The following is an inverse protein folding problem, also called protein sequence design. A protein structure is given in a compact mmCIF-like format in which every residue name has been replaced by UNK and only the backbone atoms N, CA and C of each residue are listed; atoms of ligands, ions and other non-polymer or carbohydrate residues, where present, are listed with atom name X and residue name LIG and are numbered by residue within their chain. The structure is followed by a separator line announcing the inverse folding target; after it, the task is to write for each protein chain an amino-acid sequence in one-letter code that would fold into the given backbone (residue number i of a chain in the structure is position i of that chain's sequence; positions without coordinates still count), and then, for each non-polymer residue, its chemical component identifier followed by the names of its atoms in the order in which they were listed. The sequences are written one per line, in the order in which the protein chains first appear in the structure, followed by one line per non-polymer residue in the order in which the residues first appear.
data_IF_480787581785
#
_entry.id   IF_480787581785
#
_cell.length_a   1.000
_cell.length_b   1.000
_cell.length_c   1.000
_cell.angle_alpha   90.00
_cell.angle_beta   90.00
_cell.angle_gamma   90.00
#
_symmetry.space_group_name_H-M   'P 1'
#
loop_
_entity.id
_entity.type
_entity.pdbx_description
1 polymer ?
#
# COMPACT_ATOMS: atom_id res chain seq x y z
N UNK A 1 -1.10 -20.96 -0.80
CA UNK A 1 -2.26 -20.05 -1.30
C UNK A 1 -3.23 -19.20 -0.26
N UNK A 2 -3.55 -18.09 0.32
CA UNK A 2 -4.33 -17.71 1.08
C UNK A 2 -5.52 -16.56 0.06
N UNK A 3 -6.73 -16.32 1.31
CA UNK A 3 -7.56 -15.75 0.45
C UNK A 3 -7.82 -14.64 1.57
N UNK A 4 -8.02 -13.08 1.75
CA UNK A 4 -8.68 -12.80 2.81
C UNK A 4 -9.94 -11.78 2.39
N UNK A 5 -10.89 -11.45 2.58
CA UNK A 5 -11.41 -9.91 2.36
C UNK A 5 -11.39 -8.48 3.09
N UNK A 6 -11.02 -8.03 2.35
CA UNK A 6 -10.18 -6.66 2.73
C UNK A 6 -10.43 -5.43 1.80
N UNK A 7 -12.15 -5.38 1.72
CA UNK A 7 -12.47 -4.11 0.91
C UNK A 7 -11.85 -2.78 0.80
N UNK A 8 -11.14 -2.57 0.41
CA UNK A 8 -10.48 -0.97 0.22
C UNK A 8 -11.58 -0.02 -0.01
N UNK A 9 -11.61 1.42 0.27
CA UNK A 9 -12.71 2.34 0.30
C UNK A 9 -12.11 2.59 -1.43
N UNK A 10 -13.26 3.13 -2.18
CA UNK A 10 -13.14 3.15 -3.70
C UNK A 10 -13.80 4.61 -4.05
N UNK A 11 -12.87 5.41 -4.79
CA UNK A 11 -13.23 6.60 -5.45
C UNK A 11 -13.76 6.31 -6.29
N UNK A 12 -14.39 6.42 -7.15
CA UNK A 12 -14.87 6.58 -8.08
C UNK A 12 -14.69 8.12 -9.25
N UNK A 13 -13.71 8.41 -10.24
CA UNK A 13 -13.45 9.62 -11.16
C UNK A 13 -13.52 9.29 -11.90
N UNK A 14 -14.73 10.01 -12.57
CA UNK A 14 -15.09 10.49 -14.26
C UNK A 14 -15.10 11.91 -14.68
N UNK A 15 -15.05 11.76 -15.94
CA UNK A 15 -15.31 12.93 -16.57
C UNK A 15 -14.51 13.54 -17.52
N UNK A 16 -14.66 14.55 -18.48
CA UNK A 16 -13.41 14.79 -19.41
C UNK A 16 -12.34 15.22 -18.86
N UNK A 17 -12.02 16.10 -17.96
CA UNK A 17 -11.00 16.30 -17.35
C UNK A 17 -10.76 15.05 -16.04
N UNK A 18 -11.03 14.13 -15.58
CA UNK A 18 -10.62 12.97 -14.45
C UNK A 18 -9.10 12.97 -15.32
N UNK A 19 -8.35 13.02 -15.51
CA UNK A 19 -7.62 12.56 -16.16
C UNK A 19 -6.31 13.74 -16.08
N UNK A 20 -6.62 14.59 -16.02
CA UNK A 20 -5.77 15.73 -15.73
C UNK A 20 -6.16 16.24 -14.50
N UNK A 21 -6.97 15.99 -13.46
CA UNK A 21 -7.64 16.47 -12.32
C UNK A 21 -6.18 15.36 -11.27
N UNK A 22 -6.94 13.82 -11.82
CA UNK A 22 -6.08 12.79 -11.05
C UNK A 22 -4.23 13.33 -11.28
N UNK A 23 -3.77 13.45 -12.23
CA UNK A 23 -1.89 14.13 -13.11
C UNK A 23 -1.75 14.86 -11.73
N UNK A 24 -2.85 16.30 -11.01
CA UNK A 24 -2.47 17.14 -10.65
C UNK A 24 -2.95 16.55 -8.81
N UNK A 25 -3.69 16.06 -8.38
CA UNK A 25 -3.63 15.31 -7.12
C UNK A 25 -2.40 14.87 -7.06
N UNK A 26 -1.56 13.98 -7.37
CA UNK A 26 -0.67 13.02 -7.53
C UNK A 26 0.48 13.53 -7.93
N UNK A 27 1.74 13.02 -7.16
CA UNK A 27 2.86 13.40 -7.50
C UNK A 27 3.90 12.59 -9.12
N UNK A 28 2.66 11.76 -9.00
CA UNK A 28 3.13 10.05 -9.99
C UNK A 28 2.98 10.81 -11.75
N UNK A 29 3.38 10.28 -12.63
CA UNK A 29 2.53 10.55 -13.90
C UNK A 29 1.02 9.52 -14.22
N UNK A 30 -0.12 9.81 -13.76
CA UNK A 30 -1.14 9.96 -14.31
C UNK A 30 -1.68 9.39 -15.32
N UNK A 31 -0.93 10.91 -16.52
CA UNK A 31 -1.52 10.79 -17.87
C UNK A 31 -0.64 10.00 -18.31
N UNK A 32 0.11 9.25 -18.23
CA UNK A 32 0.51 8.19 -19.10
C UNK A 32 0.00 6.63 -18.59
N UNK A 33 -0.78 6.77 -17.73
CA UNK A 33 -1.46 5.37 -17.30
C UNK A 33 -2.17 4.93 -18.46
N UNK A 34 -2.59 4.01 -19.12
CA UNK A 34 -2.80 3.36 -19.86
C UNK A 34 -4.30 2.40 -19.04
N UNK A 35 -5.23 2.60 -20.13
CA UNK A 35 -6.41 1.73 -19.96
C UNK A 35 -5.98 0.30 -19.35
N UNK A 36 -6.58 -0.51 -18.63
CA UNK A 36 -6.69 -1.51 -18.09
C UNK A 36 -4.91 -1.43 -17.36
N UNK A 37 -4.59 -0.40 -16.71
CA UNK A 37 -3.25 -0.70 -16.16
C UNK A 37 -3.99 0.23 -14.10
N UNK A 38 -2.13 -0.05 -13.58
CA UNK A 38 -2.23 0.98 -12.11
C UNK A 38 -1.39 1.22 -11.76
N UNK A 39 -1.53 2.08 -10.97
CA UNK A 39 -0.64 2.92 -10.35
C UNK A 39 -0.41 3.28 -9.08
N UNK A 40 0.54 2.77 -8.45
CA UNK A 40 0.44 3.54 -7.12
C UNK A 40 1.18 4.86 -6.83
N UNK A 41 0.32 5.41 -5.96
CA UNK A 41 0.73 6.77 -5.79
C UNK A 41 0.73 6.91 -4.32
N UNK A 42 0.86 8.38 -4.02
CA UNK A 42 1.50 9.12 -2.62
C UNK A 42 -0.37 10.01 -2.76
N UNK A 43 -0.34 10.66 -1.91
CA UNK A 43 -1.33 11.78 -1.89
C UNK A 43 -0.47 12.62 -0.96
N UNK A 44 -0.42 13.51 -1.35
CA UNK A 44 0.40 14.83 -0.76
C UNK A 44 -0.40 16.04 -0.35
N UNK A 45 -0.26 16.67 0.89
CA UNK A 45 -0.35 18.06 1.50
C UNK A 45 0.18 19.40 0.58
N UNK A 46 -0.01 20.55 0.79
CA UNK A 46 0.76 21.59 0.27
C UNK A 46 1.75 21.48 0.84
N UNK A 47 2.27 21.32 2.04
CA UNK A 47 3.80 21.56 2.75
C UNK A 47 4.74 19.89 2.14
N UNK A 48 3.99 19.08 1.43
CA UNK A 48 4.79 17.75 0.69
C UNK A 48 4.90 16.52 1.40
N UNK A 49 3.72 16.70 2.78
CA UNK A 49 4.02 15.44 3.86
C UNK A 49 3.06 14.46 3.44
N UNK A 50 3.29 12.87 3.38
CA UNK A 50 2.27 12.15 3.00
C UNK A 50 0.76 12.03 3.68
N UNK A 51 -0.36 12.36 3.05
CA UNK A 51 -1.52 11.71 3.88
C UNK A 51 -2.31 10.78 3.41
N UNK A 52 -2.30 10.18 1.95
CA UNK A 52 -2.42 8.41 1.96
C UNK A 52 -1.44 8.02 0.49
N UNK A 53 -1.79 7.11 0.79
CA UNK A 53 -1.12 6.22 -0.27
C UNK A 53 -2.45 5.29 -1.04
N UNK A 54 -2.06 5.34 -2.47
CA UNK A 54 -3.48 4.64 -3.04
C UNK A 54 -2.93 3.99 -4.49
N UNK A 55 -3.62 3.38 -5.11
CA UNK A 55 -3.64 2.05 -6.33
C UNK A 55 -4.65 3.00 -7.24
N UNK A 56 -4.04 4.06 -8.04
CA UNK A 56 -5.38 4.19 -9.16
C UNK A 56 -5.09 3.22 -10.43
N UNK A 57 -6.90 2.90 -10.67
CA UNK A 57 -7.07 2.12 -11.82
C UNK A 57 -7.40 2.57 -12.86
N UNK A 58 -6.98 3.24 -13.85
CA UNK A 58 -7.77 3.22 -15.21
C UNK A 58 -8.59 2.50 -15.68
N UNK A 59 -10.17 2.63 -15.71
CA UNK A 59 -11.33 1.24 -15.94
C UNK A 59 -11.01 1.86 -17.78
N UNK A 60 -11.51 2.95 -18.08
CA UNK A 60 -11.77 3.29 -19.34
C UNK A 60 -11.34 4.92 -19.66
N UNK A 61 -11.29 5.56 -21.16
CA UNK A 61 -10.68 6.64 -21.06
C UNK A 61 -10.74 8.05 -19.93
N UNK A 62 -12.10 8.08 -19.37
CA UNK A 62 -12.65 8.91 -18.53
C UNK A 62 -12.70 8.69 -17.47
N UNK A 63 -12.49 7.34 -16.70
CA UNK A 63 -13.05 6.52 -15.44
C UNK A 63 -12.04 5.64 -14.86
N UNK A 64 -12.07 6.36 -13.76
CA UNK A 64 -10.73 6.01 -12.93
C UNK A 64 -11.26 5.42 -11.50
N UNK A 65 -10.72 4.43 -10.89
CA UNK A 65 -10.95 3.90 -9.63
C UNK A 65 -9.71 4.37 -8.78
N UNK A 66 -9.89 4.70 -7.81
CA UNK A 66 -8.95 5.35 -6.70
C UNK A 66 -8.85 4.42 -5.78
N UNK A 67 -8.46 3.06 -5.05
CA UNK A 67 -8.43 2.32 -4.48
C UNK A 67 -7.29 3.12 -2.97
N UNK A 68 -8.30 3.61 -1.72
CA UNK A 68 -7.77 4.26 -0.59
C UNK A 68 -8.12 3.31 1.00
N UNK A 69 -7.58 3.78 1.51
CA UNK A 69 -8.15 3.35 2.99
C UNK A 69 -8.71 4.31 4.13
N UNK A 70 -8.83 5.77 3.03
CA UNK A 70 -9.20 7.49 3.58
C UNK A 70 -10.42 8.26 2.88
N UNK A 71 -11.22 6.95 2.73
CA UNK A 71 -12.06 7.61 1.28
C UNK A 71 -12.76 9.05 1.61
N UNK A 72 -13.78 9.23 2.75
CA UNK A 72 -13.63 10.61 3.54
C UNK A 72 -12.81 11.54 2.96
N UNK A 73 -11.44 11.20 3.76
CA UNK A 73 -10.62 11.98 3.30
C UNK A 73 -10.39 12.35 1.88
N UNK A 74 -10.23 11.54 1.05
CA UNK A 74 -9.80 11.42 -0.34
C UNK A 74 -11.02 12.29 -0.65
N UNK A 75 -12.36 11.90 -0.45
CA UNK A 75 -13.60 12.94 -0.63
C UNK A 75 -13.38 14.13 -0.43
N UNK A 76 -13.30 14.93 0.57
CA UNK A 76 -12.70 15.87 0.88
C UNK A 76 -11.94 16.71 0.26
N UNK A 77 -10.61 16.01 -0.27
CA UNK A 77 -9.79 16.58 -0.67
C UNK A 77 -10.04 16.60 -1.92
N UNK A 78 -10.82 15.62 -2.78
CA UNK A 78 -11.14 16.23 -4.15
C UNK A 78 -11.78 17.14 -4.18
N UNK A 79 -13.23 17.36 -3.68
CA UNK A 79 -14.19 18.19 -3.69
C UNK A 79 -12.91 19.55 -3.23
N UNK A 80 -12.14 19.58 -2.51
CA UNK A 80 -11.63 21.49 -2.44
C UNK A 80 -10.43 22.30 -3.85
N UNK A 81 -10.34 20.45 -4.86
CA UNK A 81 -9.70 20.75 -5.30
C UNK A 81 -10.29 20.44 -7.34
N UNK A 82 -11.42 20.09 -7.17
CA UNK A 82 -11.99 19.99 -8.41
C UNK A 82 -12.44 21.31 -9.03
N UNK A 83 -12.65 22.37 -8.54
CA UNK A 83 -13.38 23.35 -8.92
C UNK A 83 -13.08 23.72 -10.41
N UNK A 84 -11.77 23.73 -11.17
CA UNK A 84 -11.29 23.95 -12.23
C UNK A 84 -11.29 23.09 -12.99
N UNK A 85 -12.12 21.67 -12.87
CA UNK A 85 -12.00 20.73 -13.46
C UNK A 85 -13.72 20.07 -13.75
N UNK A 86 -13.45 19.70 -14.72
CA UNK A 86 -15.19 18.96 -15.67
C UNK A 86 -15.05 17.47 -15.27
N UNK A 87 -14.97 17.16 -13.94
CA UNK A 87 -15.25 15.63 -13.05
C UNK A 87 -16.37 15.42 -12.05
N UNK A 88 -16.44 14.59 -12.34
CA UNK A 88 -17.49 14.12 -10.92
C UNK A 88 -16.25 12.56 -10.05
N UNK A 89 -16.43 12.87 -8.63
CA UNK A 89 -16.00 12.00 -7.79
C UNK A 89 -16.48 11.37 -6.78
N UNK A 90 -17.02 10.50 -6.68
CA UNK A 90 -17.68 9.73 -5.33
C UNK A 90 -17.18 8.87 -4.73
N UNK A 91 -17.25 8.13 -3.61
CA UNK A 91 -17.18 7.08 -3.02
C UNK A 91 -18.15 5.78 -3.41
N UNK A 92 -17.55 4.70 -3.95
CA UNK A 92 -18.82 3.57 -4.51
C UNK A 92 -18.35 2.53 -3.44
N UNK A 93 -17.59 2.78 -2.23
CA UNK A 93 -17.24 1.12 -1.48
C UNK A 93 -18.41 0.21 -1.06
N UNK A 94 -19.55 1.14 -0.72
CA UNK A 94 -20.67 -0.11 -0.76
C UNK A 94 -21.33 -0.80 -1.34
N UNK A 95 -20.83 -0.29 -2.68
CA UNK A 95 -21.24 -1.36 -4.00
C UNK A 95 -20.70 -2.44 -4.41
N UNK A 96 -19.24 -2.22 -3.66
CA UNK A 96 -18.08 -3.26 -3.83
C UNK A 96 -17.41 -4.32 -2.62
N UNK A 97 -17.44 -5.17 -3.18
CA UNK A 97 -16.28 -5.72 -2.70
C UNK A 97 -14.98 -6.08 -3.31
N UNK A 98 -14.30 -6.63 -2.47
CA UNK A 98 -12.24 -6.93 -3.02
C UNK A 98 -12.02 -8.47 -2.02
N UNK A 99 -11.97 -9.05 -2.60
CA UNK A 99 -11.08 -10.42 -2.13
C UNK A 99 -9.56 -10.06 -2.83
N UNK A 100 -8.97 -10.58 -1.65
CA UNK A 100 -7.53 -10.82 -1.95
C UNK A 100 -6.89 -12.04 -2.04
N UNK A 101 -6.70 -12.81 -3.14
CA UNK A 101 -5.83 -14.28 -3.44
C UNK A 101 -4.78 -13.97 -3.53
N UNK A 102 -3.90 -14.68 -2.26
CA UNK A 102 -2.41 -13.91 -2.25
C UNK A 102 -1.51 -15.42 -2.45
N UNK A 103 -0.07 -15.44 -2.98
CA UNK A 103 0.54 -17.03 -2.67
C UNK A 103 0.92 -17.52 -3.55
N UNK A 104 2.15 -18.07 -4.26
CA UNK A 104 2.16 -18.83 -5.00
C UNK A 104 1.54 -20.18 -5.83
N UNK A 105 0.52 -19.76 -5.53
CA UNK A 105 -0.32 -21.07 -6.31
C UNK A 105 -2.10 -19.76 -6.80
N UNK A 106 -1.58 -18.66 -6.34
CA UNK A 106 -3.12 -17.65 -6.21
C UNK A 106 -3.29 -18.02 -7.77
N UNK A 107 -2.20 -17.92 -9.17
CA UNK A 107 -2.43 -17.92 -10.61
C UNK A 107 -3.46 -19.15 -10.83
N UNK A 108 -3.15 -20.30 -10.30
CA UNK A 108 -3.64 -21.75 -10.61
C UNK A 108 -4.97 -21.37 -10.08
N UNK A 109 -5.45 -21.12 -9.08
CA UNK A 109 -6.37 -20.67 -8.44
C UNK A 109 -7.20 -19.91 -9.29
N UNK A 110 -7.00 -18.63 -9.43
CA UNK A 110 -7.75 -17.77 -10.01
C UNK A 110 -8.10 -18.35 -11.93
N UNK A 111 -6.79 -19.11 -11.78
CA UNK A 111 -6.99 -19.54 -13.78
C UNK A 111 -8.50 -20.89 -13.57
N UNK A 112 -8.45 -21.43 -12.26
CA UNK A 112 -9.65 -22.86 -12.39
C UNK A 112 -11.05 -22.17 -11.67
N UNK A 113 -11.25 -20.87 -11.35
CA UNK A 113 -12.46 -20.03 -11.37
C UNK A 113 -12.78 -18.84 -12.23
N UNK A 114 -11.97 -18.60 -12.93
CA UNK A 114 -12.31 -17.50 -13.37
C UNK A 114 -12.56 -18.27 -15.56
N UNK A 115 -13.92 -17.80 -15.90
CA UNK A 115 -14.00 -17.60 -17.50
C UNK A 115 -12.81 -17.84 -18.61
N UNK A 116 -12.10 -16.74 -18.49
CA UNK A 116 -10.90 -16.79 -18.85
C UNK A 116 -9.46 -17.09 -18.32
N UNK A 117 -8.74 -16.51 -18.05
CA UNK A 117 -7.48 -16.42 -17.67
C UNK A 117 -6.46 -15.29 -17.05
N UNK A 118 -5.59 -15.50 -16.25
CA UNK A 118 -4.82 -14.33 -15.68
C UNK A 118 -3.28 -14.51 -16.17
N UNK A 119 -3.17 -15.31 -17.40
CA UNK A 119 -1.68 -16.33 -17.73
C UNK A 119 -0.84 -14.73 -18.08
N UNK A 120 -1.71 -13.46 -19.17
CA UNK A 120 -1.09 -12.60 -19.51
C UNK A 120 -0.92 -11.32 -18.35
N UNK A 121 -1.78 -11.79 -17.64
CA UNK A 121 -1.78 -10.19 -16.64
C UNK A 121 -1.03 -9.98 -15.72
N UNK A 122 -0.18 -8.74 -16.20
CA UNK A 122 1.31 -8.76 -15.42
C UNK A 122 1.00 -7.30 -14.52
N UNK A 123 2.16 -7.51 -13.34
CA UNK A 123 2.16 -7.03 -11.85
C UNK A 123 1.13 -5.15 -12.37
N UNK A 124 0.34 -4.88 -11.76
CA UNK A 124 -0.15 -3.37 -12.48
C UNK A 124 -1.11 -3.30 -12.92
N UNK A 125 -1.63 -4.49 -13.64
CA UNK A 125 -2.58 -4.70 -14.51
C UNK A 125 -3.84 -4.72 -14.18
N UNK A 126 -5.02 -4.63 -14.53
CA UNK A 126 -6.55 -5.34 -14.30
C UNK A 126 -7.09 -5.70 -15.48
N UNK A 127 -8.21 -6.33 -15.54
CA UNK A 127 -8.80 -6.87 -16.55
C UNK A 127 -10.70 -6.93 -16.13
N UNK A 128 -11.47 -7.16 -16.82
CA UNK A 128 -12.96 -7.78 -16.20
C UNK A 128 -13.46 -8.50 -16.75
N UNK A 129 -13.50 -9.97 -16.14
CA UNK A 129 -13.57 -11.03 -16.38
C UNK A 129 -14.80 -11.60 -15.63
N UNK A 130 -15.11 -12.72 -16.26
CA UNK A 130 -16.75 -13.44 -15.36
C UNK A 130 -15.94 -14.85 -14.18
N UNK A 131 -16.74 -15.19 -13.08
CA UNK A 131 -16.48 -16.09 -11.97
C UNK A 131 -17.76 -16.32 -11.81
N UNK A 132 -18.39 -17.48 -13.07
CA UNK A 132 -19.69 -18.05 -12.95
C UNK A 132 -20.74 -17.26 -13.51
N UNK A 133 -21.53 -16.44 -12.73
CA UNK A 133 -22.38 -15.50 -13.60
C UNK A 133 -22.09 -14.19 -12.97
N UNK A 134 -21.46 -14.20 -11.83
CA UNK A 134 -20.53 -12.54 -11.65
C UNK A 134 -19.62 -12.04 -12.52
N UNK A 135 -19.96 -10.73 -13.23
CA UNK A 135 -18.92 -10.03 -13.20
C UNK A 135 -17.59 -9.25 -12.99
N UNK A 136 -16.30 -9.78 -12.75
CA UNK A 136 -15.80 -8.72 -11.63
C UNK A 136 -14.56 -8.84 -12.69
N UNK A 137 -13.51 -7.54 -11.63
CA UNK A 137 -12.57 -6.38 -12.07
C UNK A 137 -11.37 -7.62 -11.23
N UNK A 138 -10.46 -8.09 -12.27
CA UNK A 138 -9.40 -8.87 -11.48
C UNK A 138 -7.87 -8.16 -11.84
N UNK A 139 -7.34 -7.45 -10.92
CA UNK A 139 -6.36 -6.65 -10.52
C UNK A 139 -5.07 -8.07 -10.26
N UNK A 140 -3.80 -7.58 -11.04
CA UNK A 140 -2.90 -8.50 -10.55
C UNK A 140 -2.02 -8.16 -9.75
N UNK A 141 -1.99 -7.40 -8.16
CA UNK A 141 -1.98 -6.88 -7.16
C UNK A 141 -2.05 -7.34 -6.10
N UNK A 142 -1.44 -6.68 -5.06
CA UNK A 142 -2.05 -6.74 -3.80
C UNK A 142 -0.22 -6.55 -2.81
N UNK A 143 -1.08 -5.85 -1.61
CA UNK A 143 0.43 -5.53 -0.35
C UNK A 143 0.74 -6.19 -0.17
N UNK A 144 0.83 -7.48 -0.19
CA UNK A 144 1.13 -8.64 0.63
C UNK A 144 2.88 -8.99 0.46
N UNK A 145 3.45 -8.67 -0.51
CA UNK A 145 4.64 -8.40 -1.04
C UNK A 145 5.02 -10.09 -1.90
N UNK A 146 3.40 -10.90 -1.85
CA UNK A 146 3.77 -11.90 -2.67
C UNK A 146 4.15 -11.86 -4.13
N UNK A 147 4.74 -13.07 -4.57
CA UNK A 147 5.22 -12.25 -6.46
C UNK A 147 3.79 -12.79 -6.78
N UNK A 148 3.19 -13.04 -6.42
CA UNK A 148 1.82 -13.74 -7.35
C UNK A 148 0.45 -13.68 -6.14
N UNK A 149 -0.12 -12.73 -6.18
CA UNK A 149 -1.11 -12.16 -6.03
C UNK A 149 -2.67 -11.40 -7.17
N UNK A 150 -4.06 -11.39 -6.67
CA UNK A 150 -5.01 -10.79 -7.10
C UNK A 150 -5.47 -10.18 -6.24
N UNK A 151 -6.55 -9.13 -6.57
CA UNK A 151 -7.27 -8.88 -6.06
C UNK A 151 -8.35 -8.60 -7.11
N UNK A 152 -9.58 -9.20 -6.59
CA UNK A 152 -10.87 -9.66 -7.04
C UNK A 152 -12.08 -8.42 -6.53
N UNK A 153 -12.18 -7.88 -7.37
CA UNK A 153 -13.34 -6.85 -6.95
C UNK A 153 -14.53 -7.80 -7.93
N UNK A 154 -15.68 -7.48 -6.75
CA UNK A 154 -17.38 -8.11 -7.82
C UNK A 154 -18.29 -7.07 -7.12
N UNK A 155 -19.35 -6.75 -7.36
CA UNK A 155 -20.54 -6.33 -6.55
C UNK A 155 -21.02 -6.89 -5.51
N UNK A 156 -21.48 -5.97 -4.81
CA UNK A 156 -21.64 -6.28 -3.07
C UNK A 156 -23.05 -7.74 -2.91
N UNK A 157 -23.78 -7.36 -4.09
CA UNK A 157 -24.82 -8.17 -4.50
C UNK A 157 -24.20 -9.78 -5.22
N UNK A 158 -22.99 -10.09 -5.68
CA UNK A 158 -21.89 -11.09 -5.90
C UNK A 158 -21.37 -11.74 -4.75
N UNK A 159 -21.38 -11.33 -3.70
CA UNK A 159 -20.20 -11.31 -2.77
C UNK A 159 -19.93 -12.38 -2.04
N UNK A 160 -20.87 -12.96 -1.84
CA UNK A 160 -21.43 -14.35 -1.24
C UNK A 160 -20.97 -15.43 -2.44
N UNK A 161 -21.18 -15.46 -3.59
CA UNK A 161 -21.24 -16.21 -4.83
C UNK A 161 -19.67 -15.98 -5.16
N UNK A 162 -19.25 -15.08 -5.18
CA UNK A 162 -17.87 -15.12 -5.42
C UNK A 162 -16.83 -15.40 -4.42
N UNK A 163 -17.07 -14.87 -3.33
CA UNK A 163 -16.52 -15.87 -1.92
C UNK A 163 -16.52 -17.00 -1.86
N UNK A 164 -17.94 -17.87 -2.42
CA UNK A 164 -17.89 -19.27 -2.06
C UNK A 164 -17.06 -19.76 -3.02
N UNK A 165 -17.02 -19.79 -4.36
CA UNK A 165 -16.17 -20.24 -5.57
C UNK A 165 -14.78 -19.94 -5.05
N UNK A 166 -14.07 -18.52 -4.64
CA UNK A 166 -12.94 -18.72 -3.78
C UNK A 166 -12.48 -19.15 -2.90
N UNK A 167 -13.21 -19.74 -2.04
CA UNK A 167 -13.08 -20.67 -0.64
C UNK A 167 -12.73 -22.17 -1.24
N UNK A 168 -13.37 -22.29 -1.78
CA UNK A 168 -13.85 -23.79 -2.31
C UNK A 168 -12.28 -23.98 -3.37
N UNK A 169 -12.06 -22.90 -4.32
CA UNK A 169 -10.73 -23.03 -4.74
C UNK A 169 -9.48 -22.80 -4.15
N UNK A 170 -9.52 -21.56 -3.63
CA UNK A 170 -8.13 -21.98 -2.54
C UNK A 170 -8.07 -23.23 -1.69
N UNK A 171 -9.39 -23.68 -1.21
CA UNK A 171 -9.26 -24.77 0.00
C UNK A 171 -8.37 -26.53 -1.30
N UNK A 172 -9.08 -26.59 -1.96
CA UNK A 172 -8.62 -27.20 -3.50
C UNK A 172 -7.21 -27.35 -3.25
N UNK A 173 -6.50 -26.31 -3.41
CA UNK A 173 -5.11 -25.88 -3.50
C UNK A 173 -4.50 -25.76 -2.69
N UNK A 174 -4.96 -26.36 -1.26
CA UNK A 174 -4.36 -26.57 0.25
C UNK A 174 -4.24 -25.14 0.85
N UNK A 175 -4.61 -24.61 0.44
CA UNK A 175 -4.63 -22.90 0.93
C UNK A 175 -5.81 -23.18 2.08
N UNK A 176 -6.58 -21.98 2.80
CA UNK A 176 -7.27 -21.35 3.63
C UNK A 176 -7.60 -20.69 3.17
N UNK A 177 -9.08 -19.59 3.95
CA UNK A 177 -9.21 -18.32 4.48
C UNK A 177 -7.74 -17.61 5.73
N UNK A 178 -7.32 -16.74 5.06
CA UNK A 178 -6.43 -15.86 6.60
C UNK A 178 -7.30 -14.71 7.43
N UNK A 179 -7.50 -15.01 8.38
CA UNK A 179 -8.40 -14.04 9.17
C UNK A 179 -7.93 -13.16 9.85
N UNK A 180 -6.40 -13.91 9.95
CA UNK A 180 -5.73 -12.74 11.24
C UNK A 180 -5.01 -11.16 10.22
N UNK A 181 -5.75 -10.41 10.70
CA UNK A 181 -5.37 -8.73 9.82
C UNK A 181 -4.04 -8.23 10.12
N UNK A 182 -3.55 -8.83 11.36
CA UNK A 182 -1.92 -8.49 11.47
C UNK A 182 -1.08 -9.29 10.35
N UNK A 183 -1.24 -10.39 10.19
CA UNK A 183 -0.27 -11.38 9.31
C UNK A 183 -0.73 -10.66 7.88
N UNK A 184 -1.50 -10.28 7.19
CA UNK A 184 -1.63 -10.19 5.80
C UNK A 184 -1.76 -8.54 5.75
N UNK A 185 -1.72 -8.10 6.71
CA UNK A 185 -1.71 -5.98 6.75
C UNK A 185 -0.58 -6.18 7.00
N UNK A 186 0.35 -6.28 8.26
CA UNK A 186 1.49 -5.82 8.70
C UNK A 186 2.60 -6.78 8.59
N UNK A 187 2.40 -8.06 9.02
CA UNK A 187 3.54 -8.85 8.90
C UNK A 187 4.23 -8.97 7.56
N UNK A 188 3.52 -9.76 6.09
CA UNK A 188 3.44 -9.89 5.06
C UNK A 188 4.19 -8.72 4.01
N UNK A 189 4.03 -7.54 4.10
CA UNK A 189 4.27 -6.00 3.52
C UNK A 189 5.33 -5.79 3.90
N UNK A 190 5.74 -5.89 5.82
CA UNK A 190 6.81 -5.57 6.37
C UNK A 190 8.46 -6.14 5.78
N UNK A 191 7.94 -7.78 5.59
CA UNK A 191 9.15 -8.52 4.98
C UNK A 191 9.45 -8.18 3.85
N UNK A 192 8.45 -7.63 2.94
CA UNK A 192 8.70 -7.21 1.76
C UNK A 192 8.98 -6.01 1.05
N UNK A 193 8.94 -4.78 2.62
CA UNK A 193 9.67 -3.74 2.61
C UNK A 193 8.58 -2.90 2.17
N UNK A 194 7.61 -2.85 2.19
CA UNK A 194 6.58 -2.27 2.09
C UNK A 194 5.73 -1.47 3.42
N UNK A 195 5.08 -0.21 3.38
CA UNK A 195 4.57 0.90 4.43
C UNK A 195 3.23 0.36 4.00
N UNK A 196 2.73 0.73 5.37
CA UNK A 196 1.39 1.60 5.97
C UNK A 196 1.06 3.07 6.10
N UNK A 197 -0.02 3.24 5.98
CA UNK A 197 0.27 4.46 6.22
C UNK A 197 0.68 5.25 7.90
N UNK A 198 0.62 4.45 8.55
CA UNK A 198 1.19 4.58 9.69
C UNK A 198 2.57 4.66 9.47
N UNK A 199 3.35 4.31 8.78
CA UNK A 199 4.32 4.61 8.88
C UNK A 199 4.64 5.52 7.76
N UNK A 200 3.60 6.20 7.10
CA UNK A 200 4.37 7.13 6.00
C UNK A 200 3.60 8.70 6.66
N UNK A 201 2.38 8.74 7.03
CA UNK A 201 2.24 9.72 7.36
C UNK A 201 2.89 11.25 8.21
N UNK A 202 2.82 11.69 8.04
CA UNK A 202 3.77 12.98 8.49
C UNK A 202 5.49 12.46 8.16
N UNK A 203 5.56 12.35 6.72
CA UNK A 203 6.48 11.66 6.14
C UNK A 203 6.60 12.64 4.60
N UNK A 204 7.56 12.86 3.78
CA UNK A 204 7.80 13.21 2.39
C UNK A 204 8.14 11.93 1.68
N UNK A 205 7.56 11.79 -0.06
CA UNK A 205 8.47 10.69 -0.23
C UNK A 205 9.97 10.33 -0.59
N UNK A 206 10.36 11.54 0.25
CA UNK A 206 11.87 11.43 0.33
C UNK A 206 12.32 10.49 1.52
N UNK A 207 11.82 10.66 2.37
CA UNK A 207 12.05 9.95 3.78
C UNK A 207 12.17 8.74 3.57
N UNK A 208 10.97 8.15 2.76
CA UNK A 208 10.55 6.93 2.40
C UNK A 208 11.01 5.89 1.36
N UNK A 209 11.90 6.56 0.14
CA UNK A 209 12.55 6.07 -1.03
C UNK A 209 11.07 6.30 -1.98
N UNK A 210 10.17 7.05 -1.91
CA UNK A 210 9.02 6.86 -2.82
C UNK A 210 9.68 8.06 -4.06
N UNK A 211 10.73 8.58 -3.66
CA UNK A 211 10.83 10.20 -4.74
C UNK A 211 10.80 9.69 -6.15
N UNK A 212 11.24 8.13 -6.36
CA UNK A 212 11.66 7.75 -7.57
C UNK A 212 10.12 7.50 -8.31
N UNK A 213 9.20 7.59 -7.75
CA UNK A 213 7.65 7.78 -8.45
C UNK A 213 6.92 9.42 -8.66
N UNK A 214 8.05 10.32 -8.38
CA UNK A 214 7.32 11.74 -8.69
C UNK A 214 7.86 12.20 -10.34
N UNK A 215 7.06 12.30 -10.68
CA UNK A 215 7.12 13.33 -11.99
C UNK A 215 7.04 14.68 -12.07
N UNK A 216 8.07 15.17 -11.93
CA UNK A 216 8.74 16.75 -12.03
C UNK A 216 8.26 17.50 -12.90
N UNK A 217 8.19 16.58 -14.38
CA UNK A 217 7.83 17.46 -15.41
C UNK A 217 6.37 18.35 -15.45
N UNK A 218 5.94 17.80 -14.58
CA UNK A 218 3.87 18.55 -14.36
C UNK A 218 4.18 18.91 -13.08
N UNK A 219 2.85 19.91 -13.07
CA UNK A 219 2.38 20.89 -11.45
C UNK A 219 1.50 19.21 -10.54
N UNK A 220 2.20 19.59 -9.42
CA UNK A 220 0.98 18.48 -7.95
C UNK A 220 0.79 19.56 -7.01
N UNK A 221 0.32 19.05 -6.08
CA UNK A 221 -0.19 19.48 -4.79
C UNK A 221 1.09 18.81 -4.26
N UNK A 222 1.60 19.89 -3.40
CA UNK A 222 3.02 19.74 -2.53
C UNK A 222 4.11 19.95 -3.25
N UNK A 223 4.45 19.87 -4.78
CA UNK A 223 5.52 20.08 -5.62
C UNK A 223 6.70 21.06 -4.85
N UNK A 224 6.15 22.32 -4.45
CA UNK A 224 6.83 23.90 -4.44
C UNK A 224 7.57 23.39 -2.82
N UNK A 225 7.03 22.47 -2.14
CA UNK A 225 7.94 21.84 -0.58
C UNK A 225 8.70 20.71 -1.05
N UNK A 226 8.36 19.54 -1.90
CA UNK A 226 9.19 18.86 -2.34
C UNK A 226 10.58 19.13 -3.16
N UNK A 227 10.28 20.13 -4.18
CA UNK A 227 11.50 20.65 -4.93
C UNK A 227 12.54 21.55 -3.42
N UNK A 228 11.94 22.04 -2.75
CA UNK A 228 12.91 22.54 -1.44
C UNK A 228 13.67 21.27 -0.57
N UNK A 229 13.13 20.37 -0.70
CA UNK A 229 13.31 18.71 -0.07
C UNK A 229 14.79 18.38 -0.46
N UNK A 230 14.22 18.13 -2.52
CA UNK A 230 15.26 17.81 -3.38
C UNK A 230 16.43 18.16 -3.21
N UNK A 231 16.51 19.57 -3.20
CA UNK A 231 17.80 20.86 -2.98
C UNK A 231 18.27 20.81 -1.47
N UNK A 232 18.03 20.51 -0.60
CA UNK A 232 18.46 20.60 0.26
C UNK A 232 18.72 18.76 1.01
N UNK A 233 18.22 17.94 0.93
CA UNK A 233 18.23 16.69 1.27
C UNK A 233 16.85 16.72 2.47
N UNK A 234 16.31 15.17 2.45
CA UNK A 234 15.35 15.03 3.90
C UNK A 234 16.31 15.27 4.97
N UNK A 235 15.33 15.49 6.21
CA UNK A 235 15.77 15.79 7.38
C UNK A 235 15.92 14.60 8.20
N UNK A 236 14.81 13.59 7.40
CA UNK A 236 15.34 12.24 7.87
C UNK A 236 14.89 11.41 7.00
N UNK A 237 15.02 10.03 7.70
CA UNK A 237 14.92 8.78 6.30
C UNK A 237 14.24 7.50 7.35
N UNK A 238 13.42 6.74 6.58
CA UNK A 238 13.57 5.66 7.20
C UNK A 238 14.39 4.05 6.62
N UNK A 239 14.65 3.83 7.62
CA UNK A 239 15.37 2.77 8.07
C UNK A 239 14.75 1.24 8.82
N UNK A 240 15.30 0.31 8.21
CA UNK A 240 15.02 -1.29 8.74
C UNK A 240 15.70 -1.75 10.04
N UNK A 241 14.88 -2.47 10.94
CA UNK A 241 15.91 -2.86 11.96
C UNK A 241 15.34 -4.39 12.10
N UNK A 242 16.29 -5.55 12.68
CA UNK A 242 16.10 -6.47 13.02
C UNK A 242 16.15 -6.72 14.77
N UNK A 243 15.74 -7.52 15.45
CA UNK A 243 16.06 -7.80 16.96
C UNK A 243 16.69 -8.69 17.33
N UNK A 244 18.08 -8.68 18.01
CA UNK A 244 19.34 -9.56 17.86
C UNK A 244 18.66 -10.61 18.89
N UNK A 245 17.84 -10.42 20.06
CA UNK A 245 17.71 -11.13 20.61
C UNK A 245 16.36 -12.18 20.52
N UNK A 246 16.63 -13.42 21.03
CA UNK A 246 15.79 -14.74 20.91
C UNK A 246 14.31 -13.72 21.96
N UNK A 247 13.34 -13.33 21.12
CA UNK A 247 11.88 -12.87 21.43
C UNK A 247 10.83 -13.34 21.01
N UNK A 248 10.30 -14.49 21.22
CA UNK A 248 9.06 -14.55 20.80
C UNK A 248 8.28 -13.55 20.89
N UNK A 249 7.21 -13.17 19.65
CA UNK A 249 6.04 -12.68 19.85
C UNK A 249 6.26 -10.79 21.15
N UNK A 250 7.81 -10.34 20.81
CA UNK A 250 7.96 -8.87 21.42
C UNK A 250 7.07 -7.97 20.16
N UNK A 251 6.11 -7.32 20.98
CA UNK A 251 5.38 -5.88 20.22
C UNK A 251 5.63 -4.93 20.61
N UNK A 252 6.90 -4.20 20.54
CA UNK A 252 6.71 -2.74 21.05
C UNK A 252 5.05 -2.58 19.69
N UNK A 253 4.28 -2.44 20.11
CA UNK A 253 3.05 -1.63 19.88
C UNK A 253 3.53 -0.65 20.39
N UNK A 254 3.70 0.58 18.94
CA UNK A 254 4.13 1.82 19.26
C UNK A 254 2.23 2.14 19.63
N UNK A 255 1.81 2.55 20.56
CA UNK A 255 1.02 2.48 21.26
C UNK A 255 -0.25 2.85 20.33
N UNK A 256 -0.65 2.17 19.38
CA UNK A 256 -1.58 1.83 18.97
C UNK A 256 -2.17 2.96 18.31
N UNK A 257 -1.85 2.68 16.07
CA UNK A 257 -2.75 3.81 16.22
C UNK A 257 -2.96 5.24 16.15
N UNK A 258 -1.43 5.76 16.19
CA UNK A 258 -1.30 7.60 16.37
C UNK A 258 -0.83 8.05 16.91
N UNK A 259 0.15 7.47 17.86
CA UNK A 259 1.37 8.04 18.70
C UNK A 259 2.65 8.25 18.15
N UNK A 260 3.45 8.55 18.58
CA UNK A 260 5.21 8.43 18.31
C UNK A 260 5.50 7.28 19.23
N UNK A 261 5.78 6.27 17.86
CA UNK A 261 6.94 5.22 18.01
C UNK A 261 7.65 5.21 19.15
N UNK A 262 8.46 3.79 20.12
CA UNK A 262 9.03 3.89 21.00
C UNK A 262 10.86 5.19 20.76
N UNK A 263 11.23 6.17 21.34
CA UNK A 263 12.04 6.66 21.10
C UNK A 263 13.76 5.76 20.84
N UNK A 264 14.31 6.20 19.93
CA UNK A 264 15.80 5.59 19.68
C UNK A 264 16.73 6.75 20.24
N UNK A 265 17.76 6.27 20.90
CA UNK A 265 18.74 7.25 21.33
C UNK A 265 20.34 6.41 21.05
N UNK A 266 21.29 7.84 20.53
CA UNK A 266 22.55 7.09 20.52
C UNK A 266 22.83 8.47 21.79
N UNK A 267 24.13 7.80 22.42
CA UNK A 267 24.61 8.60 23.27
C UNK A 267 23.97 9.57 23.75
N UNK A 268 22.44 9.20 24.32
CA UNK A 268 21.87 10.22 25.17
C UNK A 268 21.11 11.40 24.37
N UNK A 269 21.33 11.21 22.90
CA UNK A 269 20.39 11.99 22.04
C UNK A 269 19.29 11.38 21.40
N UNK A 270 18.06 11.68 21.20
CA UNK A 270 16.92 10.88 20.52
C UNK A 270 17.27 11.16 18.63
N UNK A 271 17.72 10.51 18.55
CA UNK A 271 17.81 10.24 17.00
C UNK A 271 17.11 9.72 15.85
N UNK A 272 16.12 9.16 16.33
CA UNK A 272 14.48 8.90 16.03
C UNK A 272 13.60 7.77 16.61
N UNK A 273 12.60 7.49 15.90
CA UNK A 273 11.50 6.65 16.26
C UNK A 273 11.13 5.35 15.38
N UNK A 274 10.70 4.55 16.67
CA UNK A 274 10.12 3.02 16.08
C UNK A 274 8.99 3.38 15.48
N UNK A 275 8.85 3.38 13.75
CA UNK A 275 7.63 3.29 13.03
C UNK A 275 6.74 2.12 13.46
N UNK A 276 7.10 0.90 13.11
CA UNK A 276 6.76 -0.27 13.34
C UNK A 276 7.64 -1.20 13.35
N UNK A 277 7.09 -2.53 15.02
CA UNK A 277 7.95 -3.65 14.36
C UNK A 277 6.78 -4.47 14.47
N UNK A 278 6.70 -5.88 13.48
CA UNK A 278 5.94 -7.21 13.56
C UNK A 278 6.74 -8.53 13.83
N UNK A 279 6.64 -9.91 14.28
CA UNK A 279 7.23 -10.66 14.19
C UNK A 279 7.61 -11.71 12.53
N UNK A 280 8.56 -11.53 12.04
CA UNK A 280 8.35 -12.38 10.83
C UNK A 280 8.94 -13.93 10.76
N UNK A 281 7.56 -14.41 10.39
CA UNK A 281 7.18 -16.04 10.98
C UNK A 281 8.49 -16.88 9.80
N UNK A 282 9.29 -16.41 8.92
CA UNK A 282 9.49 -16.65 7.87
C UNK A 282 11.11 -16.88 8.16
N UNK A 283 11.60 -15.86 8.61
CA UNK A 283 13.21 -15.44 9.30
C UNK A 283 13.11 -15.79 10.83
N UNK A 284 12.21 -16.24 11.62
CA UNK A 284 12.18 -16.15 13.16
C UNK A 284 12.50 -14.59 13.85
N UNK A 285 12.28 -13.96 13.49
CA UNK A 285 12.94 -12.77 14.19
C UNK A 285 12.18 -11.65 14.19
N UNK A 286 12.16 -10.65 14.99
CA UNK A 286 11.00 -9.26 15.61
C UNK A 286 11.94 -8.36 14.45
N UNK A 287 11.09 -7.49 13.20
CA UNK A 287 11.82 -6.32 12.68
C UNK A 287 10.85 -5.75 11.90
N UNK A 288 11.51 -4.41 11.79
CA UNK A 288 10.82 -3.38 11.53
C UNK A 288 11.32 -2.16 11.08
N UNK A 289 10.55 -0.92 10.83
CA UNK A 289 10.97 0.44 10.93
C UNK A 289 11.23 1.24 12.06
N UNK A 290 12.58 2.26 11.62
CA UNK A 290 12.99 3.35 12.52
C UNK A 290 13.11 4.81 11.20
N UNK A 291 11.77 5.77 11.94
CA UNK A 291 12.41 6.78 11.14
C UNK A 291 12.84 7.96 11.89
N UNK A 292 14.30 7.92 11.29
CA UNK A 292 15.32 8.56 12.15
C UNK A 292 16.25 9.79 11.81
N UNK A 293 17.04 10.67 11.80
CA UNK A 293 17.37 11.83 11.58
C UNK A 293 18.15 11.36 10.09
N UNK A 294 18.44 11.91 9.07
CA UNK A 294 19.25 11.50 8.14
C UNK A 294 20.39 11.55 8.59
N UNK A 295 20.84 9.85 8.23
CA UNK A 295 22.35 9.99 8.29
C UNK A 295 22.73 9.24 9.47
N UNK A 296 22.24 9.39 10.67
CA UNK A 296 21.77 9.06 11.65
C UNK A 296 22.26 7.36 12.19
N UNK A 297 21.45 7.02 11.31
CA UNK A 297 21.90 5.46 11.17
C UNK A 297 22.64 4.85 10.01
N UNK A 298 23.09 3.46 10.35
CA UNK A 298 23.57 2.88 8.99
C UNK A 298 23.87 1.37 9.21
N UNK A 299 23.22 0.82 7.80
CA UNK A 299 23.64 -0.81 8.10
C UNK A 299 24.50 -1.62 8.84
N UNK A 300 24.27 -2.07 9.75
CA UNK A 300 24.94 -2.70 10.66
C UNK A 300 25.03 -2.09 11.74
N UNK A 301 24.89 -1.20 12.22
CA UNK A 301 25.08 -0.26 13.50
C UNK A 301 23.83 -1.01 14.65
N UNK A 302 24.79 -1.54 15.54
CA UNK A 302 23.57 -2.00 16.78
C UNK A 302 23.80 -0.73 18.02
N UNK A 303 22.47 -1.13 17.97
CA UNK A 303 21.85 0.09 18.67
C UNK A 303 20.41 -0.81 19.80
N UNK A 304 19.76 -0.28 20.69
CA UNK A 304 19.19 -0.81 21.66
C UNK A 304 17.64 -0.04 21.76
N UNK A 305 16.93 -1.18 21.24
CA UNK A 305 15.02 -0.32 21.59
C UNK A 305 14.76 -0.88 22.56
N UNK A 306 14.12 -0.43 23.55
CA UNK A 306 13.06 -0.70 24.85
C UNK A 306 14.30 -2.04 25.48
N UNK A 307 15.81 -1.87 25.63
CA UNK A 307 16.78 -2.63 26.32
C UNK A 307 16.70 -3.95 25.64
N UNK A 308 15.96 -4.07 24.42
CA UNK A 308 16.73 -5.38 23.29
C UNK A 308 18.19 -4.95 22.42
N UNK A 309 18.72 -5.64 21.99
CA UNK A 309 19.89 -5.89 21.29
C UNK A 309 19.24 -5.69 19.54
N UNK A 310 19.37 -4.76 18.89
CA UNK A 310 19.29 -4.53 17.16
C UNK A 310 20.24 -3.88 16.99
N UNK A 311 19.94 -4.34 15.21
CA UNK A 311 20.93 -4.27 14.20
C UNK A 311 20.56 -3.64 13.14
N UNK A 312 20.91 -2.24 12.83
CA UNK A 312 20.17 -2.26 11.31
C UNK A 312 20.25 -2.85 9.92
N UNK A 313 19.26 -2.69 9.62
CA UNK A 313 19.36 -4.28 8.26
C UNK A 313 18.59 -3.20 6.91
N UNK A 314 18.42 -3.25 5.62
CA UNK A 314 17.69 -2.78 4.89
C UNK A 314 16.51 -2.94 4.94
N UNK A 315 15.90 -2.41 4.29
CA UNK A 315 13.82 -1.88 4.42
C UNK A 315 13.38 -3.61 4.04
N UNK A 316 13.78 -4.42 2.98
CA UNK A 316 13.69 -5.30 2.55
C UNK A 316 13.85 -6.46 3.17
N UNK A 317 12.98 -7.69 3.80
CA UNK A 317 14.01 -8.62 4.27
C UNK A 317 13.96 -10.23 3.50
N UNK A 318 12.58 -10.31 2.13
CA UNK A 318 12.60 -11.37 1.56
C UNK A 318 12.22 -10.80 -0.06
#
# INVERSE_FOLDING_TARGET
VGYYLFTHQIMEVTGPDACRFLDYMYPNNIASLAVGRDRYTTMLNDDGEIIDDVVIMRLEEDKYWVSTLYGTQADDWFYFHSEDYDVDASEITDEWHMFAVQGPKSKDVMNSILEGNVDDLKFFMHKWDKLGEAEVLVNRGGFTGEKFGYEVYCTADDADAVQDAIDAAVRAAGGKEVTEFQVFAWTLPTEAGFYYMRDLGHTNPFEVGLEKNINWDKDFIGKAALEKVRENGPAREMVGFEVCDECEDFYITSKQYGGPGEPVYIDGEEIGRVSKLVYSYVKNVNNGYILAKKDALHIGDKIKIHGYDCVITEKKWL
#
